data_IF_264088306003
#
_entry.id   IF_264088306003
#
_cell.length_a   1.000
_cell.length_b   1.000
_cell.length_c   1.000
_cell.angle_alpha   90.00
_cell.angle_beta   90.00
_cell.angle_gamma   90.00
#
_symmetry.space_group_name_H-M   'P 1'
#
loop_
_entity.id
_entity.type
_entity.pdbx_description
1 polymer ?
#
# COMPACT_ATOMS: atom_id res chain seq x y z
N UNK A 1 16.28 -13.42 -15.30
CA UNK A 1 16.34 -12.90 -16.46
C UNK A 1 15.00 -12.52 -16.81
N UNK A 2 13.48 -14.18 -16.29
CA UNK A 2 12.61 -14.11 -16.20
C UNK A 2 11.91 -13.15 -15.04
N UNK A 3 12.65 -12.66 -14.48
CA UNK A 3 12.21 -11.89 -12.87
C UNK A 3 12.15 -10.08 -13.41
N UNK A 4 12.79 -9.47 -13.78
CA UNK A 4 12.89 -8.42 -15.00
C UNK A 4 12.00 -8.11 -15.68
N UNK A 5 11.41 -8.71 -16.38
CA UNK A 5 10.42 -9.04 -17.38
C UNK A 5 9.19 -8.72 -16.45
N UNK A 6 8.54 -9.78 -15.56
CA UNK A 6 7.47 -9.62 -14.49
C UNK A 6 7.39 -8.09 -13.80
N UNK A 7 8.37 -7.65 -13.20
CA UNK A 7 9.09 -6.59 -12.50
C UNK A 7 8.38 -5.25 -13.93
N UNK A 8 9.15 -5.13 -15.12
CA UNK A 8 9.27 -4.46 -15.88
C UNK A 8 7.25 -3.95 -16.00
N UNK A 9 6.75 -4.86 -16.83
CA UNK A 9 4.95 -5.56 -16.90
C UNK A 9 4.45 -4.49 -15.43
N UNK A 10 4.52 -5.18 -14.62
CA UNK A 10 3.92 -4.61 -12.75
C UNK A 10 3.97 -3.23 -13.18
N UNK A 11 5.31 -2.59 -13.11
CA UNK A 11 5.61 -0.85 -13.00
C UNK A 11 5.07 -0.30 -14.19
N UNK A 12 4.96 -0.72 -15.31
CA UNK A 12 4.55 -0.04 -16.63
C UNK A 12 2.96 0.00 -16.24
N UNK A 13 2.39 -0.62 -16.27
CA UNK A 13 1.17 -1.51 -15.60
C UNK A 13 0.43 -0.22 -14.41
N UNK A 14 1.12 -0.38 -13.32
CA UNK A 14 0.99 1.21 -12.40
C UNK A 14 1.16 2.14 -12.61
N UNK A 15 2.41 2.37 -13.39
CA UNK A 15 2.26 3.84 -14.33
C UNK A 15 0.98 4.15 -14.90
N UNK A 16 0.50 2.97 -15.95
CA UNK A 16 -0.64 3.68 -16.59
C UNK A 16 -1.69 3.27 -15.78
N UNK A 17 -1.99 2.79 -14.54
CA UNK A 17 -3.09 2.81 -13.75
C UNK A 17 -3.11 4.48 -12.76
N UNK A 18 -1.56 5.37 -12.61
CA UNK A 18 -1.92 6.57 -11.97
C UNK A 18 -3.22 7.36 -13.05
N UNK A 19 -2.96 6.95 -14.40
CA UNK A 19 -3.76 8.06 -15.26
C UNK A 19 -5.48 7.73 -15.68
N UNK A 20 -5.74 6.66 -15.09
CA UNK A 20 -6.31 6.02 -15.10
C UNK A 20 -7.38 5.86 -13.70
N UNK A 21 -6.87 5.68 -12.37
CA UNK A 21 -7.05 5.17 -11.67
C UNK A 21 -7.22 6.66 -10.36
N UNK A 22 -8.45 6.87 -9.90
CA UNK A 22 -8.62 8.04 -8.80
C UNK A 22 -7.50 7.81 -7.54
N UNK A 23 -7.27 6.88 -6.71
CA UNK A 23 -6.47 6.11 -5.49
C UNK A 23 -4.62 6.29 -6.44
N UNK A 24 -4.77 7.86 -6.62
CA UNK A 24 -3.37 8.06 -6.67
C UNK A 24 -2.12 7.79 -5.74
N UNK A 25 -2.45 8.25 -4.17
CA UNK A 25 -1.63 7.78 -3.42
C UNK A 25 -1.06 6.58 -3.08
N UNK A 26 -2.11 5.51 -3.10
CA UNK A 26 -2.01 4.20 -3.07
C UNK A 26 -1.36 3.72 -4.19
N UNK A 27 -1.57 3.93 -5.67
CA UNK A 27 -0.65 3.67 -6.69
C UNK A 27 0.58 4.10 -6.80
N UNK A 28 1.24 5.36 -6.24
CA UNK A 28 2.22 5.89 -5.53
C UNK A 28 3.10 5.04 -4.67
N UNK A 29 2.07 4.58 -3.36
CA UNK A 29 3.36 3.89 -2.59
C UNK A 29 3.43 2.59 -3.09
N UNK A 30 2.98 1.96 -3.97
CA UNK A 30 3.17 1.01 -4.60
C UNK A 30 4.45 0.83 -5.75
N UNK A 31 4.14 1.79 -6.31
CA UNK A 31 5.71 2.08 -7.45
C UNK A 31 6.24 2.63 -6.41
N UNK A 32 6.67 3.07 -5.39
CA UNK A 32 7.48 3.91 -4.59
C UNK A 32 8.28 2.46 -4.06
N UNK A 33 7.58 1.41 -3.44
CA UNK A 33 7.49 0.59 -2.72
C UNK A 33 8.68 -0.77 -3.97
N UNK A 34 7.87 -0.97 -5.38
CA UNK A 34 8.85 -1.26 -6.48
C UNK A 34 10.28 -0.67 -6.72
N UNK A 35 10.33 0.57 -6.59
CA UNK A 35 11.81 1.33 -6.69
C UNK A 35 12.44 1.12 -5.83
N UNK A 36 12.20 1.12 -4.61
CA UNK A 36 13.22 0.84 -3.66
C UNK A 36 13.43 -0.90 -3.62
N UNK A 37 12.69 -1.66 -3.92
CA UNK A 37 12.93 -3.17 -4.51
C UNK A 37 14.41 -3.46 -5.16
N UNK A 38 14.07 -2.82 -6.43
CA UNK A 38 14.92 -2.56 -7.93
C UNK A 38 15.94 -1.69 -7.20
N UNK A 39 16.04 -0.87 -6.65
CA UNK A 39 17.49 0.29 -6.03
C UNK A 39 18.12 -0.65 -5.03
N UNK A 40 17.40 -1.53 -4.21
CA UNK A 40 18.11 -2.45 -3.10
C UNK A 40 18.81 -3.54 -3.90
N UNK A 41 18.38 -4.06 -4.98
CA UNK A 41 19.13 -5.21 -5.74
C UNK A 41 20.50 -4.85 -6.54
N UNK A 42 20.09 -3.49 -6.86
CA UNK A 42 21.38 -3.18 -7.78
C UNK A 42 22.35 -2.13 -6.87
N UNK A 43 21.98 -1.88 -5.65
CA UNK A 43 23.00 -1.51 -4.38
C UNK A 43 23.58 -2.41 -3.16
N UNK A 44 23.26 -3.17 -3.23
CA UNK A 44 22.97 -4.02 -2.32
C UNK A 44 24.86 -5.08 -2.84
N UNK A 45 25.41 -4.92 -2.20
CA UNK A 45 26.70 -5.61 -2.05
C UNK A 45 26.50 -7.16 -1.23
N UNK A 46 27.38 -8.54 -1.36
CA UNK A 46 27.14 -9.45 -0.77
C UNK A 46 26.80 -9.57 0.58
N UNK A 47 27.97 -8.48 1.11
CA UNK A 47 28.32 -8.26 2.06
C UNK A 47 27.08 -7.53 3.34
N UNK A 48 26.17 -6.67 2.90
CA UNK A 48 25.17 -5.86 2.93
C UNK A 48 23.84 -6.54 2.89
N UNK A 49 23.47 -7.79 2.93
CA UNK A 49 22.38 -8.22 2.61
C UNK A 49 21.37 -8.34 4.25
N UNK A 50 22.14 -8.22 5.22
CA UNK A 50 21.32 -7.72 6.25
C UNK A 50 20.54 -6.51 6.14
N UNK A 51 20.98 -5.49 5.64
CA UNK A 51 20.40 -3.99 5.50
C UNK A 51 19.16 -4.53 4.47
N UNK A 52 19.05 -4.94 3.25
CA UNK A 52 18.46 -5.66 2.19
C UNK A 52 16.71 -6.29 3.17
N UNK A 53 17.17 -6.85 3.98
CA UNK A 53 15.74 -7.26 4.41
C UNK A 53 15.03 -6.43 5.67
N UNK A 54 15.96 -5.63 6.45
CA UNK A 54 15.15 -4.91 7.12
C UNK A 54 14.92 -3.94 6.57
N UNK A 55 15.09 -3.04 5.15
CA UNK A 55 14.79 -2.14 4.51
C UNK A 55 13.34 -2.77 3.71
N UNK A 56 13.42 -3.71 3.43
CA UNK A 56 12.05 -4.64 2.66
C UNK A 56 11.33 -4.99 3.98
N UNK A 57 11.22 -5.08 5.00
CA UNK A 57 10.50 -5.41 6.04
C UNK A 57 9.90 -4.14 6.13
N UNK A 58 10.42 -2.84 6.35
CA UNK A 58 9.93 -1.67 7.06
C UNK A 58 8.94 -1.22 5.60
N UNK A 59 9.49 -1.26 4.22
CA UNK A 59 8.77 -1.03 3.47
C UNK A 59 7.41 -1.78 3.29
N UNK A 60 7.61 -2.82 3.49
CA UNK A 60 6.91 -4.19 3.26
C UNK A 60 5.42 -3.31 4.36
N UNK A 61 5.83 -3.16 5.77
CA UNK A 61 4.93 -2.83 6.90
C UNK A 61 4.53 -0.86 5.99
N UNK A 62 5.19 -0.17 5.69
CA UNK A 62 4.82 0.89 5.28
C UNK A 62 3.67 1.25 4.25
N UNK A 63 4.62 -0.14 3.27
CA UNK A 63 3.13 -0.12 2.43
C UNK A 63 1.84 -0.44 3.11
N UNK A 64 1.53 -1.46 3.44
CA UNK A 64 0.61 -2.11 3.94
C UNK A 64 -0.35 -0.89 4.61
N UNK A 65 0.55 -0.23 5.41
CA UNK A 65 -0.66 0.54 6.41
C UNK A 65 -0.91 2.08 5.23
N UNK A 66 -0.70 2.20 4.01
CA UNK A 66 -0.92 3.06 3.25
C UNK A 66 -2.08 2.33 2.35
N UNK A 67 -1.91 1.12 2.17
CA UNK A 67 -3.19 0.75 1.29
C UNK A 67 -3.74 -0.37 1.76
N UNK A 68 -4.33 -0.43 3.42
CA UNK A 68 -5.02 -1.25 4.39
C UNK A 68 -6.31 -0.94 3.66
N UNK A 69 -6.93 0.47 3.71
CA UNK A 69 -8.28 1.00 3.90
C UNK A 69 -9.17 0.88 2.64
N UNK A 70 -7.88 0.63 1.26
CA UNK A 70 -8.71 0.64 -0.21
C UNK A 70 -8.50 -0.27 -0.23
N UNK A 71 -7.13 -1.05 -0.39
CA UNK A 71 -6.75 -2.42 -0.87
C UNK A 71 -6.36 -3.65 0.38
N UNK A 72 -7.49 -3.64 0.80
CA UNK A 72 -7.14 -5.22 2.39
C UNK A 72 -6.95 -5.97 1.77
N UNK A 73 -7.03 -6.87 0.59
CA UNK A 73 -5.71 -7.77 0.69
C UNK A 73 -4.89 -8.01 0.10
N UNK A 74 -4.37 -6.44 -1.08
CA UNK A 74 -3.45 -6.25 -1.54
C UNK A 74 -2.37 -5.83 -0.25
N UNK A 75 -2.98 -5.24 0.72
CA UNK A 75 -2.13 -5.34 2.27
C UNK A 75 -1.57 -6.32 2.92
N UNK A 76 -3.20 -7.66 3.50
CA UNK A 76 -2.69 -8.29 3.57
C UNK A 76 -0.89 -9.20 3.04
N UNK A 77 -1.35 -9.10 1.75
CA UNK A 77 -0.05 -9.63 0.69
C UNK A 77 1.31 -8.50 1.46
N UNK A 78 1.24 -7.17 1.59
CA UNK A 78 2.43 -6.75 2.14
C UNK A 78 2.88 -7.26 3.98
N UNK A 79 1.58 -7.27 4.25
CA UNK A 79 2.03 -7.89 5.83
C UNK A 79 2.82 -9.15 6.08
N UNK A 80 2.13 -9.99 5.07
CA UNK A 80 2.70 -11.35 4.76
C UNK A 80 4.20 -11.40 4.31
N UNK A 81 4.42 -10.54 3.19
CA UNK A 81 5.72 -10.00 2.98
C UNK A 81 6.43 -9.84 3.83
N UNK A 82 6.54 -9.40 5.24
CA UNK A 82 7.00 -9.03 6.84
C UNK A 82 7.70 -10.32 7.40
N UNK A 83 6.83 -11.32 7.14
CA UNK A 83 7.38 -12.61 8.11
C UNK A 83 8.52 -13.59 6.65
N UNK A 84 8.05 -13.43 5.27
CA UNK A 84 8.88 -13.91 4.08
C UNK A 84 9.90 -13.39 4.14
N UNK A 85 10.05 -11.65 4.11
CA UNK A 85 11.71 -10.98 4.32
C UNK A 85 12.00 -11.66 5.63
N UNK A 86 11.83 -11.78 7.25
CA UNK A 86 12.80 -12.38 8.09
C UNK A 86 12.95 -13.70 8.48
N UNK A 87 12.37 -14.45 7.48
CA UNK A 87 12.64 -15.81 6.81
C UNK A 87 13.33 -16.23 5.88
N UNK A 88 13.53 -15.20 4.67
CA UNK A 88 14.65 -15.02 3.57
C UNK A 88 16.00 -14.86 4.29
N UNK A 89 15.89 -13.31 5.44
CA UNK A 89 16.99 -13.32 6.45
C UNK A 89 17.53 -14.60 7.38
N UNK A 90 16.79 -15.58 7.53
CA UNK A 90 17.14 -16.63 8.61
C UNK A 90 17.80 -17.58 7.14
N UNK A 91 17.43 -18.01 6.31
CA UNK A 91 17.86 -18.86 4.92
C UNK A 91 19.25 -18.16 4.73
N UNK A 92 19.41 -16.76 4.05
CA UNK A 92 20.50 -16.69 3.93
C UNK A 92 21.05 -16.82 4.77
N UNK A 93 21.27 -16.45 6.07
CA UNK A 93 22.26 -16.38 7.32
C UNK A 93 22.78 -17.60 7.10
N UNK A 94 22.03 -18.91 7.13
CA UNK A 94 22.47 -20.32 6.79
C UNK A 94 22.89 -20.78 5.72
N UNK A 95 23.42 -20.08 4.47
CA UNK A 95 23.90 -20.19 3.63
C UNK A 95 22.75 -20.93 2.20
N UNK A 96 21.43 -20.83 2.74
CA UNK A 96 20.76 -21.46 1.45
C UNK A 96 20.28 -20.54 0.38
N UNK A 97 20.18 -21.16 -0.31
CA UNK A 97 20.38 -20.30 -2.03
C UNK A 97 18.77 -19.31 -1.89
N UNK A 98 19.30 -18.08 -2.52
CA UNK A 98 17.68 -16.94 -2.68
C UNK A 98 16.89 -17.65 -3.39
N UNK A 99 17.35 -18.53 -3.79
CA UNK A 99 15.73 -18.64 -5.13
C UNK A 99 14.53 -19.34 -4.38
N UNK A 100 14.61 -20.00 -3.20
CA UNK A 100 13.20 -20.49 -2.63
C UNK A 100 12.89 -19.49 -1.86
N UNK A 101 13.23 -18.04 -1.35
CA UNK A 101 12.53 -16.70 -0.70
C UNK A 101 12.17 -15.97 -1.57
N UNK A 102 12.94 -15.94 -3.05
CA UNK A 102 12.60 -15.03 -4.23
C UNK A 102 11.66 -15.66 -4.87
N UNK A 103 11.00 -16.99 -5.02
CA UNK A 103 10.04 -17.32 -5.27
C UNK A 103 8.64 -16.93 -4.57
N UNK A 104 8.43 -17.34 -3.03
CA UNK A 104 7.68 -17.11 -2.55
C UNK A 104 7.04 -15.21 -2.52
N UNK A 105 8.35 -14.75 -2.45
CA UNK A 105 7.94 -13.02 -2.32
C UNK A 105 7.60 -12.68 -3.86
N UNK A 106 7.74 -13.37 -4.47
CA UNK A 106 7.08 -13.36 -6.17
C UNK A 106 5.84 -13.24 -6.17
N UNK A 107 5.92 -14.65 -5.62
CA UNK A 107 3.82 -15.03 -5.50
C UNK A 107 3.46 -13.82 -5.26
N UNK A 108 3.56 -13.28 -3.91
CA UNK A 108 3.00 -12.66 -3.21
C UNK A 108 2.44 -11.44 -3.63
N UNK A 109 3.91 -10.79 -4.38
CA UNK A 109 3.88 -9.66 -5.05
C UNK A 109 3.06 -9.87 -6.61
N UNK A 110 2.45 -10.94 -7.11
CA UNK A 110 2.02 -11.10 -8.32
C UNK A 110 0.34 -10.85 -7.91
N UNK A 111 0.05 -11.90 -6.75
CA UNK A 111 -1.32 -11.86 -6.19
C UNK A 111 -1.65 -10.20 -5.75
N UNK A 112 -0.99 -9.35 -5.30
CA UNK A 112 -1.04 -8.48 -4.63
C UNK A 112 -1.56 -7.14 -5.88
N UNK A 113 -0.55 -7.29 -7.31
CA UNK A 113 -0.60 -6.66 -8.22
C UNK A 113 -2.23 -7.30 -9.04
N UNK A 114 -2.53 -8.48 -8.80
CA UNK A 114 -3.55 -8.74 -9.73
C UNK A 114 -4.65 -8.49 -8.70
N UNK A 115 -4.87 -8.18 -7.27
CA UNK A 115 -5.57 -7.94 -6.46
C UNK A 115 -5.63 -6.19 -6.62
N UNK A 116 -4.96 -5.79 -7.13
CA UNK A 116 -5.39 -4.21 -6.97
C UNK A 116 -6.20 -3.58 -8.86
N UNK A 117 -5.39 -4.38 -9.45
CA UNK A 117 -5.73 -3.94 -11.03
C UNK A 117 -7.32 -3.86 -10.89
N UNK A 118 -8.08 -4.94 -11.12
CA UNK A 118 -9.60 -4.68 -11.07
C UNK A 118 -10.05 -3.70 -9.92
N UNK A 119 -9.79 -3.43 -8.96
CA UNK A 119 -10.69 -2.15 -7.81
C UNK A 119 -9.94 -1.28 -8.84
N UNK A 120 -8.76 -0.66 -9.26
CA UNK A 120 -8.25 0.53 -9.83
C UNK A 120 -8.73 1.07 -10.52
N UNK A 121 -9.08 0.06 -11.64
CA UNK A 121 -9.90 0.30 -13.11
C UNK A 121 -11.51 0.58 -13.03
N UNK A 122 -12.12 -0.41 -11.85
CA UNK A 122 -13.60 -0.22 -11.44
C UNK A 122 -13.99 1.30 -11.03
N UNK A 123 -12.81 1.52 -9.93
CA UNK A 123 -12.55 2.92 -8.85
C UNK A 123 -12.58 4.06 -9.98
N UNK A 124 -11.86 3.79 -10.77
CA UNK A 124 -11.82 4.54 -12.37
C UNK A 124 -13.04 5.19 -12.82
N UNK A 125 -13.59 4.55 -13.00
CA UNK A 125 -15.13 4.81 -13.86
C UNK A 125 -15.87 5.79 -12.90
N UNK A 126 -16.16 4.96 -12.19
CA UNK A 126 -17.03 5.59 -10.39
C UNK A 126 -17.33 7.32 -10.23
N UNK A 127 -17.86 7.99 -10.63
CA UNK A 127 -18.01 9.27 -10.31
C UNK A 127 -19.10 9.19 -9.01
N UNK A 128 -18.15 9.34 -7.72
CA UNK A 128 -18.99 9.16 -6.50
C UNK A 128 -17.78 9.94 -5.38
N UNK A 129 -17.99 11.42 -6.01
CA UNK A 129 -17.33 12.67 -5.07
C UNK A 129 -17.93 12.57 -3.44
N UNK A 130 -17.30 12.18 -2.46
CA UNK A 130 -17.70 12.47 -0.89
C UNK A 130 -16.60 11.97 -0.05
N UNK A 131 -15.92 13.35 0.47
CA UNK A 131 -15.64 12.98 1.82
C UNK A 131 -14.37 12.61 2.49
N UNK A 132 -13.49 11.69 1.92
CA UNK A 132 -12.55 10.99 2.74
C UNK A 132 -11.00 12.04 3.36
N UNK A 133 -11.29 13.31 3.39
CA UNK A 133 -10.15 13.96 4.06
C UNK A 133 -10.55 14.74 5.55
N UNK A 134 -11.39 14.38 5.66
CA UNK A 134 -12.10 14.29 6.94
C UNK A 134 -11.01 13.71 8.27
N UNK A 135 -10.36 12.43 8.16
CA UNK A 135 -10.18 11.65 9.12
C UNK A 135 -9.24 12.10 9.39
N UNK A 136 -7.64 12.69 8.76
CA UNK A 136 -6.65 12.82 8.77
C UNK A 136 -6.39 14.38 9.94
N UNK A 137 -7.37 14.83 9.79
CA UNK A 137 -7.67 16.32 11.05
C UNK A 137 -8.12 15.99 11.98
N UNK A 138 -9.13 14.90 12.41
CA UNK A 138 -9.56 14.43 13.85
C UNK A 138 -8.82 13.71 14.60
N UNK A 139 -7.59 12.89 14.51
CA UNK A 139 -6.62 11.79 14.76
C UNK A 139 -5.32 12.95 15.56
N UNK A 140 -5.11 14.52 15.06
CA UNK A 140 -4.57 15.58 15.60
C UNK A 140 -5.34 16.36 16.61
N UNK A 141 -6.78 16.23 16.64
CA UNK A 141 -7.60 17.22 16.87
C UNK A 141 -8.08 16.56 18.63
N UNK A 142 -8.44 14.91 18.45
CA UNK A 142 -8.79 14.51 19.66
C UNK A 142 -8.86 14.54 21.16
N UNK A 143 -8.07 15.58 21.33
CA UNK A 143 -8.15 15.84 22.57
C UNK A 143 -8.45 17.33 23.38
N UNK A 144 -9.51 18.09 22.66
CA UNK A 144 -9.94 18.94 23.59
C UNK A 144 -11.51 19.16 22.66
N UNK A 145 -12.38 19.38 24.01
CA UNK A 145 -13.62 19.51 23.45
C UNK A 145 -15.19 18.68 23.18
N UNK A 146 -15.14 17.52 24.01
CA UNK A 146 -16.34 17.09 24.00
C UNK A 146 -17.87 17.88 24.62
N UNK A 147 -18.52 18.93 23.98
CA UNK A 147 -19.79 19.22 24.75
C UNK A 147 -20.37 20.35 23.83
N UNK A 148 -21.78 19.91 23.73
CA UNK A 148 -22.88 20.09 23.32
C UNK A 148 -22.86 21.09 21.72
N UNK A 149 -23.77 21.33 21.38
CA UNK A 149 -25.01 21.90 20.50
C UNK A 149 -25.76 21.39 19.48
N UNK A 150 -26.50 20.29 19.81
CA UNK A 150 -27.71 19.25 19.22
C UNK A 150 -28.57 19.64 20.05
N UNK A 151 -29.03 21.02 19.91
CA UNK A 151 -30.79 21.12 20.30
C UNK A 151 -30.83 22.73 19.90
N UNK A 152 -32.00 23.12 19.79
CA UNK A 152 -32.16 24.75 19.03
C UNK A 152 -32.16 25.16 17.85
N UNK A 153 -32.69 25.22 16.87
CA UNK A 153 -34.32 25.41 16.64
C UNK A 153 -34.86 25.05 15.42
N UNK A 154 -35.70 23.83 15.74
CA UNK A 154 -36.87 23.37 14.82
C UNK A 154 -37.96 24.41 15.78
N UNK A 155 -38.11 26.07 14.99
CA UNK A 155 -39.21 26.58 15.25
C UNK A 155 -39.54 28.12 14.68
N UNK A 156 -39.65 28.13 13.66
CA UNK A 156 -40.10 29.20 12.82
C UNK A 156 -40.48 29.40 11.64
N UNK A 157 -41.09 28.50 11.32
CA UNK A 157 -41.76 28.23 10.18
C UNK A 157 -44.01 27.74 11.07
N UNK A 158 -44.64 28.91 10.30
CA UNK A 158 -45.81 28.67 10.94
C UNK A 158 -46.44 29.65 11.93
N UNK A 159 -46.43 30.95 11.45
CA UNK A 159 -47.65 31.84 12.19
C UNK A 159 -47.34 33.46 11.80
N UNK A 160 -47.99 34.14 10.94
CA UNK A 160 -49.52 34.18 10.48
C UNK A 160 -49.09 35.05 9.35
N UNK A 161 -49.99 35.36 7.94
CA UNK A 161 -51.05 35.57 7.06
C UNK A 161 -51.58 36.88 8.42
#
# INVERSE_FOLDING_TARGET
MFENIYISIIVVSLIALLTISKQRHEIIALLVYYAIGVAMYFIIDVESYNSYYVIMCISSLSLAVVIQDEFKFAALCSYLLIPINILGYFLWYKYYPHDLYSVLASCLLIIQFLSILPKAILNGTTRTNTNNYRYFMDVSGGFVGNKECDTINNTSQSEKI
#
